data_IF_181975558395
#
_entry.id   IF_181975558395
#
_cell.length_a   1.000
_cell.length_b   1.000
_cell.length_c   1.000
_cell.angle_alpha   90.00
_cell.angle_beta   90.00
_cell.angle_gamma   90.00
#
_symmetry.space_group_name_H-M   'P 1'
#
loop_
_entity.id
_entity.type
_entity.pdbx_description
1 polymer ?
#
# COMPACT_ATOMS: atom_id res chain seq x y z
N UNK A 1 12.07 94.18 52.89
CA UNK A 1 12.48 93.20 52.74
C UNK A 1 12.91 92.30 53.73
N UNK A 2 13.01 90.55 53.51
CA UNK A 2 12.82 89.99 51.96
C UNK A 2 11.55 88.58 52.31
N UNK A 3 11.37 88.25 51.30
CA UNK A 3 10.51 87.00 51.63
C UNK A 3 10.60 85.63 52.14
N UNK A 4 10.06 84.98 52.85
CA UNK A 4 9.84 83.66 53.08
C UNK A 4 8.98 83.10 52.26
N UNK A 5 9.60 82.07 51.35
CA UNK A 5 8.61 81.10 50.30
C UNK A 5 8.24 80.12 51.42
N UNK A 6 6.40 80.42 51.48
CA UNK A 6 6.14 79.08 51.72
C UNK A 6 5.70 78.14 50.62
N UNK A 7 6.66 76.80 51.00
CA UNK A 7 6.16 75.87 50.00
C UNK A 7 4.44 75.30 49.60
N UNK A 8 3.77 75.55 48.87
CA UNK A 8 2.30 75.10 48.63
C UNK A 8 2.54 73.72 48.85
N UNK A 9 1.89 72.46 49.54
CA UNK A 9 1.98 71.37 49.76
C UNK A 9 0.90 70.96 48.33
N UNK A 10 0.55 69.88 47.55
CA UNK A 10 0.26 70.09 46.61
C UNK A 10 -1.52 69.28 46.96
N UNK A 11 -2.10 70.22 46.51
CA UNK A 11 -3.72 69.76 46.67
C UNK A 11 -4.65 68.90 45.77
N UNK A 12 -4.31 67.15 46.77
CA UNK A 12 -4.49 66.23 45.38
C UNK A 12 -4.31 65.58 46.49
N UNK A 13 -5.59 64.25 46.10
CA UNK A 13 -5.31 63.02 46.85
C UNK A 13 -4.00 62.21 47.01
N UNK A 14 -3.68 62.02 48.29
CA UNK A 14 -1.86 60.95 48.38
C UNK A 14 -2.11 59.92 47.20
N UNK A 15 -0.71 59.86 46.65
CA UNK A 15 -0.89 58.86 45.95
C UNK A 15 -0.97 57.58 46.45
N UNK A 16 -1.50 56.32 46.41
CA UNK A 16 -1.39 55.55 47.01
C UNK A 16 -0.45 54.38 47.05
N UNK A 17 0.01 54.33 48.00
CA UNK A 17 1.57 53.82 48.52
C UNK A 17 1.45 52.32 49.12
N UNK A 18 0.90 51.18 48.59
CA UNK A 18 0.40 50.15 49.07
C UNK A 18 1.11 48.96 47.91
N UNK A 19 1.08 47.72 48.23
CA UNK A 19 1.68 46.59 47.29
C UNK A 19 1.34 46.65 45.89
N UNK A 20 0.29 47.71 45.64
CA UNK A 20 0.01 47.56 44.14
C UNK A 20 0.49 48.97 43.95
N UNK A 21 0.81 49.78 44.20
CA UNK A 21 1.28 51.33 44.37
C UNK A 21 2.28 50.96 42.73
N UNK A 22 1.26 51.70 41.72
CA UNK A 22 2.38 52.37 40.58
C UNK A 22 3.41 52.78 40.63
N UNK A 23 4.55 52.37 40.01
CA UNK A 23 5.59 53.79 39.23
C UNK A 23 4.95 55.16 38.79
N UNK A 24 4.89 55.95 38.67
CA UNK A 24 4.55 56.93 38.09
C UNK A 24 5.23 57.39 37.30
N UNK A 25 7.08 57.43 37.37
CA UNK A 25 8.10 57.46 36.14
C UNK A 25 8.04 56.32 35.62
N UNK A 26 7.83 55.36 35.45
CA UNK A 26 6.72 54.54 34.82
C UNK A 26 6.14 53.43 34.64
N UNK A 27 5.19 54.65 34.32
CA UNK A 27 3.96 53.93 34.20
C UNK A 27 3.24 53.35 32.74
N UNK A 28 3.89 53.32 32.25
CA UNK A 28 3.98 52.65 30.39
C UNK A 28 4.68 50.98 30.70
N UNK A 29 5.90 50.92 31.30
CA UNK A 29 6.42 49.53 31.62
C UNK A 29 5.25 49.14 32.33
N UNK A 30 4.82 49.48 33.74
CA UNK A 30 3.80 48.58 34.56
C UNK A 30 2.48 48.40 34.17
N UNK A 31 1.66 49.24 32.89
CA UNK A 31 0.80 49.03 32.58
C UNK A 31 1.18 48.19 31.69
N UNK A 32 2.19 48.07 31.06
CA UNK A 32 2.29 47.07 30.13
C UNK A 32 2.46 45.43 30.90
N UNK A 33 2.34 45.10 31.89
CA UNK A 33 2.13 44.04 32.85
C UNK A 33 0.96 43.74 33.38
N UNK A 34 0.12 44.46 32.97
CA UNK A 34 -1.61 44.46 33.35
C UNK A 34 -2.08 44.13 32.27
N UNK A 35 -3.03 42.84 32.22
CA UNK A 35 -3.29 41.89 31.59
C UNK A 35 -4.53 42.30 30.29
N UNK A 36 -5.04 43.60 30.51
CA UNK A 36 -5.97 44.54 30.43
C UNK A 36 -5.19 45.52 29.32
N UNK A 37 -4.08 45.80 29.20
CA UNK A 37 -3.28 46.58 28.45
C UNK A 37 -1.86 45.97 27.63
N UNK A 38 -1.36 44.76 28.49
CA UNK A 38 -0.69 44.20 27.41
C UNK A 38 -0.79 43.99 26.00
N UNK A 39 0.55 44.46 25.14
CA UNK A 39 0.48 44.48 24.32
C UNK A 39 1.52 42.64 23.73
N UNK A 40 1.92 42.62 24.68
CA UNK A 40 2.96 41.33 24.21
C UNK A 40 2.93 40.47 25.96
N UNK A 41 2.79 38.91 25.83
CA UNK A 41 2.84 38.17 26.76
C UNK A 41 3.98 38.14 27.16
N UNK A 42 4.26 38.09 28.99
CA UNK A 42 5.06 38.61 29.59
C UNK A 42 5.99 37.35 29.53
N UNK A 43 7.67 37.67 29.86
CA UNK A 43 8.26 36.64 30.15
C UNK A 43 8.19 36.10 31.15
N UNK A 44 7.92 36.49 32.29
CA UNK A 44 7.95 36.32 33.71
C UNK A 44 7.11 36.00 34.30
N UNK A 45 6.63 35.72 35.08
CA UNK A 45 5.16 34.54 35.88
C UNK A 45 4.83 36.38 36.42
N UNK A 46 3.29 36.15 35.90
CA UNK A 46 2.87 37.18 36.92
C UNK A 46 0.98 36.91 37.50
N UNK A 47 1.61 37.60 38.62
CA UNK A 47 0.18 36.88 40.23
C UNK A 47 -1.08 37.57 38.78
N UNK A 48 -1.07 38.63 38.51
CA UNK A 48 -2.35 39.25 37.84
C UNK A 48 -3.09 38.23 36.47
N UNK A 49 -2.40 38.11 35.37
CA UNK A 49 -2.49 36.58 34.73
C UNK A 49 -3.07 35.91 35.34
N UNK A 50 -2.37 35.21 36.43
CA UNK A 50 -2.45 34.09 36.68
C UNK A 50 -4.22 34.36 38.07
N UNK A 51 -4.55 35.38 38.07
CA UNK A 51 -5.19 35.51 39.09
C UNK A 51 -6.60 35.06 37.73
N UNK A 52 -6.47 35.78 37.08
CA UNK A 52 -7.61 36.14 35.50
C UNK A 52 -7.54 34.63 34.87
N UNK A 53 -6.59 34.02 35.36
CA UNK A 53 -6.29 32.42 34.60
C UNK A 53 -7.45 31.43 35.44
N UNK A 54 -7.27 31.65 36.87
CA UNK A 54 -7.90 31.25 37.70
C UNK A 54 -9.76 31.49 37.95
N UNK A 55 -9.75 32.91 37.10
CA UNK A 55 -11.19 33.12 37.28
C UNK A 55 -12.13 32.00 36.43
N UNK A 56 -11.34 31.48 35.25
CA UNK A 56 -11.92 30.59 34.27
C UNK A 56 -12.37 29.63 34.62
N UNK A 57 -12.03 29.10 36.05
CA UNK A 57 -12.43 27.95 36.79
C UNK A 57 -13.38 28.30 38.37
N UNK A 58 -13.60 29.68 38.27
CA UNK A 58 -14.53 30.23 39.35
C UNK A 58 -16.28 29.83 38.92
N UNK A 59 -16.64 29.07 39.65
CA UNK A 59 -18.33 28.32 39.18
C UNK A 59 -18.53 26.92 39.57
N UNK A 60 -19.65 26.50 39.83
CA UNK A 60 -19.82 25.12 39.78
C UNK A 60 -19.21 24.21 38.16
N UNK A 61 -19.09 22.89 38.78
CA UNK A 61 -18.19 22.33 37.29
C UNK A 61 -18.57 22.25 36.25
N UNK A 62 -19.89 22.42 36.17
CA UNK A 62 -21.57 22.45 35.33
C UNK A 62 -21.22 23.58 34.70
N UNK A 63 -21.14 24.80 35.00
CA UNK A 63 -20.73 26.49 34.60
C UNK A 63 -19.82 26.34 33.85
N UNK A 64 -18.84 25.59 34.29
CA UNK A 64 -17.18 26.17 33.78
C UNK A 64 -17.15 24.86 32.77
N UNK A 65 -17.99 23.73 32.77
CA UNK A 65 -17.78 22.93 31.80
C UNK A 65 -18.46 23.79 30.75
N UNK A 66 -19.83 24.04 30.75
CA UNK A 66 -20.94 25.26 30.19
C UNK A 66 -20.09 26.23 28.95
N UNK A 67 -19.20 26.89 30.03
CA UNK A 67 -18.25 27.75 28.96
C UNK A 67 -17.18 27.72 28.41
N UNK A 68 -16.56 26.59 28.65
CA UNK A 68 -15.51 25.82 27.70
C UNK A 68 -16.29 25.09 26.68
N UNK A 69 -16.95 24.72 26.56
CA UNK A 69 -17.84 23.90 25.57
C UNK A 69 -17.98 25.23 24.74
N UNK A 70 -18.64 26.20 25.07
CA UNK A 70 -19.23 27.29 24.29
C UNK A 70 -18.27 28.09 23.57
N UNK A 71 -16.65 28.19 24.43
CA UNK A 71 -15.40 28.46 23.40
C UNK A 71 -14.80 27.52 22.65
N UNK A 72 -15.06 26.38 22.74
CA UNK A 72 -14.83 25.43 21.60
C UNK A 72 -15.84 25.19 20.60
N UNK A 73 -17.21 25.95 20.91
CA UNK A 73 -18.49 26.12 19.69
C UNK A 73 -17.59 27.07 18.58
N UNK A 74 -17.21 28.26 19.41
CA UNK A 74 -16.87 29.53 19.11
C UNK A 74 -15.30 28.88 17.71
N UNK A 75 -14.58 28.72 18.51
CA UNK A 75 -13.40 28.16 17.52
C UNK A 75 -13.77 26.91 16.75
N UNK A 76 -15.13 26.23 16.61
CA UNK A 76 -15.17 25.33 15.74
C UNK A 76 -15.77 26.10 14.57
N UNK A 77 -16.60 27.36 14.49
CA UNK A 77 -17.50 28.07 13.79
C UNK A 77 -16.61 28.79 13.09
N UNK A 78 -15.27 29.20 13.86
CA UNK A 78 -14.21 30.04 13.62
C UNK A 78 -13.39 29.25 12.05
N UNK A 79 -13.44 28.19 12.14
CA UNK A 79 -13.08 27.13 10.78
C UNK A 79 -11.85 26.47 10.95
N UNK A 80 -11.33 25.70 10.22
CA UNK A 80 -10.24 24.52 10.05
C UNK A 80 -8.92 24.91 10.81
N UNK A 81 -8.70 25.98 10.64
CA UNK A 81 -7.28 26.60 11.85
C UNK A 81 -7.53 26.65 13.34
N UNK A 82 -8.42 26.63 13.51
CA UNK A 82 -8.58 26.56 14.63
C UNK A 82 -9.52 25.34 15.88
N UNK A 83 -9.64 24.43 14.59
CA UNK A 83 -10.15 22.76 15.05
C UNK A 83 -9.58 22.12 16.26
N UNK A 84 -7.87 22.36 16.31
CA UNK A 84 -6.99 22.09 17.30
C UNK A 84 -7.27 22.72 18.88
N UNK A 85 -7.39 24.00 18.38
CA UNK A 85 -8.19 24.65 19.84
C UNK A 85 -9.61 24.59 20.36
N UNK A 86 -10.34 23.90 19.51
CA UNK A 86 -11.54 23.57 19.56
C UNK A 86 -11.29 22.26 20.80
N UNK A 87 -10.78 21.19 19.97
CA UNK A 87 -10.33 20.39 20.40
C UNK A 87 -9.65 20.26 22.27
N UNK A 88 -8.79 21.09 21.94
CA UNK A 88 -8.41 21.76 23.76
C UNK A 88 -9.56 22.09 24.47
N UNK A 89 -10.54 23.15 24.25
CA UNK A 89 -11.18 23.82 25.26
C UNK A 89 -12.83 22.70 25.41
N UNK A 90 -13.07 22.08 24.35
CA UNK A 90 -13.97 20.49 24.48
C UNK A 90 -13.56 19.43 25.79
N UNK A 91 -11.82 19.10 25.69
CA UNK A 91 -11.04 18.44 26.35
C UNK A 91 -11.06 18.95 27.73
N UNK A 92 -10.57 20.21 27.67
CA UNK A 92 -11.19 20.79 28.93
C UNK A 92 -12.12 20.94 29.56
N UNK A 93 -13.37 21.01 29.15
CA UNK A 93 -14.55 21.02 29.42
C UNK A 93 -15.36 19.40 29.83
N UNK A 94 -14.74 18.32 29.19
CA UNK A 94 -15.05 17.10 29.57
C UNK A 94 -13.50 16.30 31.05
N UNK A 95 -12.90 17.33 31.06
CA UNK A 95 -11.82 17.35 32.03
C UNK A 95 -12.21 17.61 33.58
N UNK A 96 -13.48 18.48 33.47
CA UNK A 96 -14.19 18.79 34.81
C UNK A 96 -14.89 17.88 35.19
N UNK A 97 -14.94 17.71 36.35
CA UNK A 97 -16.03 16.90 37.07
C UNK A 97 -17.09 16.91 36.92
N UNK A 98 -17.53 17.73 36.03
CA UNK A 98 -19.50 17.71 35.15
C UNK A 98 -19.78 16.48 35.20
N UNK A 99 -21.18 16.38 35.73
CA UNK A 99 -22.05 15.41 36.25
C UNK A 99 -23.57 15.53 35.13
N UNK A 100 -23.56 17.22 34.33
CA UNK A 100 -24.71 16.70 33.20
C UNK A 100 -23.90 16.15 31.98
N UNK A 101 -24.92 15.25 31.78
CA UNK A 101 -24.45 13.83 30.51
C UNK A 101 -24.88 14.89 29.39
N UNK A 102 -25.62 15.65 29.26
CA UNK A 102 -25.83 16.85 28.00
C UNK A 102 -24.56 17.57 27.87
N UNK A 103 -23.66 18.10 28.29
CA UNK A 103 -23.16 18.68 28.30
C UNK A 103 -21.51 17.92 28.04
N UNK A 104 -21.59 16.99 28.26
CA UNK A 104 -20.45 15.88 28.11
C UNK A 104 -20.61 14.78 26.95
N UNK A 105 -22.44 14.94 26.55
CA UNK A 105 -22.61 14.65 25.59
C UNK A 105 -21.98 15.38 23.91
N UNK A 106 -22.73 16.36 24.18
CA UNK A 106 -22.35 17.31 23.33
C UNK A 106 -20.68 17.88 22.52
N UNK A 107 -19.99 17.86 24.00
CA UNK A 107 -18.46 18.27 24.16
C UNK A 107 -17.89 17.08 23.20
N UNK A 108 -18.14 15.67 23.62
CA UNK A 108 -18.04 14.13 22.74
C UNK A 108 -18.18 14.39 21.13
N UNK A 109 -19.83 14.91 20.91
CA UNK A 109 -20.17 14.80 19.75
C UNK A 109 -19.25 15.88 19.00
N UNK A 110 -18.87 17.25 19.34
CA UNK A 110 -18.12 18.10 18.56
C UNK A 110 -16.97 18.16 18.73
N UNK A 111 -15.99 17.40 19.51
CA UNK A 111 -14.76 17.01 19.80
C UNK A 111 -14.56 15.92 18.39
N UNK A 112 -15.73 15.06 18.53
CA UNK A 112 -15.36 14.22 17.33
C UNK A 112 -15.61 14.56 16.45
N UNK A 113 -16.45 16.01 15.86
CA UNK A 113 -16.41 16.68 14.58
C UNK A 113 -15.11 17.23 14.11
N UNK A 114 -14.39 18.05 15.04
CA UNK A 114 -13.14 18.62 14.89
C UNK A 114 -12.51 17.19 14.69
N UNK A 115 -12.26 16.76 15.21
CA UNK A 115 -11.17 15.12 14.76
C UNK A 115 -11.59 14.50 13.37
N UNK A 116 -12.49 14.60 13.07
CA UNK A 116 -13.09 14.03 11.81
C UNK A 116 -12.52 14.89 10.71
N UNK A 117 -12.74 15.82 10.98
CA UNK A 117 -12.08 17.44 9.76
C UNK A 117 -10.51 17.20 9.87
N UNK A 118 -10.37 16.71 11.04
CA UNK A 118 -8.33 16.92 10.94
C UNK A 118 -8.17 14.90 10.57
N UNK A 119 -9.09 14.26 10.41
CA UNK A 119 -8.98 12.90 9.88
C UNK A 119 -8.03 11.99 10.69
N UNK A 120 -8.25 12.40 12.23
CA UNK A 120 -7.69 11.64 13.51
C UNK A 120 -9.03 10.67 13.54
N UNK A 121 -9.08 9.96 12.60
CA UNK A 121 -9.71 8.77 12.95
C UNK A 121 -10.64 7.88 13.98
N UNK A 122 -9.06 6.95 14.74
CA UNK A 122 -9.17 6.15 15.92
C UNK A 122 -9.72 7.26 16.70
N UNK A 123 -9.41 8.29 16.93
CA UNK A 123 -9.86 9.89 17.97
C UNK A 123 -11.65 9.84 17.92
N UNK A 124 -11.83 9.98 16.75
CA UNK A 124 -13.15 10.04 16.26
C UNK A 124 -14.19 8.43 16.93
N UNK A 125 -13.42 8.01 16.60
CA UNK A 125 -14.11 6.67 17.43
C UNK A 125 -14.52 6.55 18.85
N UNK A 126 -13.23 6.64 19.36
CA UNK A 126 -13.16 6.86 20.83
C UNK A 126 -14.24 7.83 21.04
N UNK A 127 -14.26 8.89 20.82
CA UNK A 127 -15.70 10.07 21.43
C UNK A 127 -16.91 10.07 20.80
N UNK A 128 -17.10 9.07 19.41
CA UNK A 128 -18.29 8.51 19.14
C UNK A 128 -18.65 7.91 20.08
N UNK A 129 -17.64 6.20 20.50
CA UNK A 129 -18.12 5.32 21.64
C UNK A 129 -19.11 6.29 22.86
N UNK A 130 -18.00 6.75 23.68
CA UNK A 130 -18.88 7.42 24.75
C UNK A 130 -19.59 7.96 24.64
N UNK A 131 -20.39 8.49 23.22
CA UNK A 131 -21.15 9.64 22.80
C UNK A 131 -22.27 9.01 23.09
N UNK A 132 -22.09 7.61 22.24
CA UNK A 132 -23.33 6.83 22.22
C UNK A 132 -23.71 6.33 23.52
N UNK A 133 -22.53 5.64 24.29
CA UNK A 133 -22.82 4.85 26.01
C UNK A 133 -24.03 6.04 26.38
N UNK A 134 -23.72 6.87 26.23
CA UNK A 134 -24.77 8.07 27.10
C UNK A 134 -25.90 8.25 26.17
N UNK A 135 -25.52 8.20 24.92
CA UNK A 135 -26.77 8.76 24.46
C UNK A 135 -27.02 7.67 22.76
N UNK A 136 -27.54 6.44 23.20
CA UNK A 136 -27.51 5.41 21.79
C UNK A 136 -28.30 6.08 20.57
N UNK A 137 -29.11 6.90 20.61
CA UNK A 137 -29.90 7.60 20.14
C UNK A 137 -28.80 8.49 18.93
N UNK A 138 -28.04 9.09 19.31
CA UNK A 138 -27.39 10.38 18.76
C UNK A 138 -26.40 9.64 17.49
N UNK A 139 -27.68 10.33 16.25
CA UNK A 139 -27.88 10.24 14.67
C UNK A 139 -26.29 10.76 14.45
N UNK A 140 -25.87 12.12 15.26
CA UNK A 140 -24.44 12.87 14.68
C UNK A 140 -23.18 12.26 14.81
N UNK A 141 -23.20 11.18 15.82
CA UNK A 141 -22.20 10.45 16.68
C UNK A 141 -22.47 8.99 15.94
N UNK A 142 -23.25 8.23 15.01
CA UNK A 142 -23.65 7.05 14.30
C UNK A 142 -22.68 7.47 12.77
N UNK A 143 -23.49 9.00 12.42
CA UNK A 143 -22.85 8.73 11.29
C UNK A 143 -20.95 9.68 10.92
N UNK A 144 -20.95 10.16 12.28
CA UNK A 144 -19.23 10.37 12.25
C UNK A 144 -18.45 9.44 12.55
N UNK A 145 -18.97 8.02 13.14
CA UNK A 145 -18.50 6.63 13.92
C UNK A 145 -18.57 5.87 11.76
N UNK A 146 -19.32 6.05 11.44
CA UNK A 146 -19.72 5.51 9.98
C UNK A 146 -18.80 6.15 9.04
N UNK A 147 -18.14 7.20 9.14
CA UNK A 147 -17.62 8.00 7.94
C UNK A 147 -15.62 7.69 8.56
N UNK A 148 -15.64 7.55 9.66
CA UNK A 148 -14.79 7.37 10.70
C UNK A 148 -14.19 5.89 9.87
N UNK A 149 -15.15 5.01 10.11
CA UNK A 149 -14.96 3.84 9.83
C UNK A 149 -14.40 3.07 8.60
N UNK A 150 -15.56 3.93 7.23
CA UNK A 150 -15.20 4.13 6.19
C UNK A 150 -13.85 4.44 5.33
N UNK A 151 -13.69 5.82 6.05
CA UNK A 151 -11.98 6.07 6.06
C UNK A 151 -11.05 5.09 6.17
N UNK A 152 -11.29 3.80 7.51
CA UNK A 152 -10.11 3.65 8.01
C UNK A 152 -10.40 1.58 7.26
N UNK A 153 -10.91 1.49 6.12
CA UNK A 153 -11.96 0.62 5.58
C UNK A 153 -12.05 -0.42 6.35
N UNK A 154 -12.71 -0.26 7.23
CA UNK A 154 -13.94 -0.98 8.04
C UNK A 154 -15.19 -1.32 7.87
N UNK A 155 -15.18 -1.54 6.78
CA UNK A 155 -16.30 -1.11 5.83
C UNK A 155 -17.72 -2.09 6.65
N UNK A 156 -17.78 -3.40 7.22
CA UNK A 156 -18.77 -3.62 7.77
C UNK A 156 -19.32 -2.87 9.07
N UNK A 157 -18.77 -2.39 9.91
CA UNK A 157 -18.69 -1.35 11.17
C UNK A 157 -19.14 -0.64 10.57
N UNK A 158 -18.74 0.19 9.45
CA UNK A 158 -19.27 1.56 8.76
C UNK A 158 -20.49 1.53 8.23
N UNK A 159 -21.37 -0.03 7.50
CA UNK A 159 -22.76 -0.25 7.62
C UNK A 159 -23.44 -0.25 8.42
N UNK A 160 -22.61 -0.91 9.65
CA UNK A 160 -23.55 -1.69 10.94
C UNK A 160 -24.04 -0.16 11.52
N UNK A 161 -23.11 1.00 11.66
CA UNK A 161 -23.11 2.15 12.06
C UNK A 161 -24.30 2.68 10.96
N UNK A 162 -24.33 2.78 10.04
CA UNK A 162 -25.25 3.35 9.02
C UNK A 162 -26.41 2.81 9.57
N UNK A 163 -26.52 1.53 9.10
CA UNK A 163 -28.10 0.60 9.63
C UNK A 163 -28.58 1.20 10.76
N UNK A 164 -28.09 1.63 12.21
CA UNK A 164 -28.49 2.01 13.13
C UNK A 164 -28.87 3.38 12.98
N UNK A 165 -28.06 4.61 12.13
CA UNK A 165 -28.25 5.64 12.03
C UNK A 165 -29.64 5.62 11.47
N UNK A 166 -29.72 5.00 10.39
CA UNK A 166 -30.81 4.97 9.83
C UNK A 166 -32.01 4.09 9.80
N UNK A 167 -31.96 3.63 11.25
CA UNK A 167 -33.20 3.04 11.88
C UNK A 167 -33.72 4.54 12.73
N UNK A 168 -32.92 5.10 13.16
CA UNK A 168 -33.29 6.11 13.74
C UNK A 168 -33.79 7.52 12.77
N UNK A 169 -33.46 8.02 11.86
CA UNK A 169 -33.55 8.66 11.06
C UNK A 169 -33.88 8.04 9.51
N UNK A 170 -34.79 7.27 8.95
CA UNK A 170 -34.45 6.79 7.89
C UNK A 170 -34.76 7.38 6.46
N UNK A 171 -35.07 8.76 6.57
CA UNK A 171 -34.79 9.92 5.33
C UNK A 171 -33.29 10.40 5.35
N UNK A 172 -32.37 10.12 6.31
CA UNK A 172 -31.62 10.41 6.36
C UNK A 172 -30.44 10.40 4.87
N UNK A 173 -29.87 11.10 3.99
CA UNK A 173 -30.07 11.12 2.50
C UNK A 173 -28.44 10.76 2.81
N UNK A 174 -27.45 11.37 3.57
CA UNK A 174 -25.62 11.22 4.02
C UNK A 174 -25.86 10.31 4.29
N UNK A 175 -26.69 9.32 5.53
CA UNK A 175 -26.03 8.18 5.77
C UNK A 175 -26.57 6.80 4.93
N UNK A 176 -27.15 7.38 4.35
CA UNK A 176 -27.62 6.25 2.79
C UNK A 176 -26.36 6.34 1.78
N UNK A 177 -26.23 7.51 1.65
CA UNK A 177 -24.74 7.55 0.35
C UNK A 177 -23.41 6.60 1.20
N UNK A 178 -23.04 7.06 2.38
CA UNK A 178 -22.17 6.69 2.88
C UNK A 178 -22.53 4.69 3.49
N UNK A 179 -23.36 4.24 3.52
CA UNK A 179 -24.08 3.32 3.39
C UNK A 179 -23.77 2.39 2.10
N UNK A 180 -24.15 2.94 1.24
CA UNK A 180 -23.96 2.62 -0.32
C UNK A 180 -22.90 2.85 -0.77
N UNK A 181 -21.43 3.74 -0.53
CA UNK A 181 -20.02 3.47 -0.83
C UNK A 181 -19.38 2.27 -0.11
N UNK A 182 -19.98 2.21 1.33
CA UNK A 182 -19.47 1.27 1.69
C UNK A 182 -19.55 -0.35 1.33
N UNK A 183 -21.01 -0.66 1.32
CA UNK A 183 -21.43 -1.83 0.63
C UNK A 183 -20.62 -1.91 -0.95
N UNK A 184 -20.84 -0.85 -2.14
CA UNK A 184 -20.06 -0.80 -3.39
C UNK A 184 -18.66 -1.33 -3.40
N UNK A 185 -17.53 -0.38 -1.92
CA UNK A 185 -16.68 -0.94 -1.64
C UNK A 185 -16.09 -2.34 -1.12
N UNK A 186 -17.11 -2.89 -0.61
CA UNK A 186 -16.81 -4.02 0.15
C UNK A 186 -16.84 -5.55 -0.84
N UNK A 187 -18.54 -4.97 -1.79
CA UNK A 187 -18.60 -5.99 -3.21
C UNK A 187 -17.59 -5.86 -3.73
N UNK A 188 -16.56 -4.74 -4.10
CA UNK A 188 -15.42 -4.64 -5.16
C UNK A 188 -14.28 -5.32 -4.48
N UNK A 189 -14.11 -5.26 -3.51
CA UNK A 189 -13.32 -5.94 -2.48
C UNK A 189 -13.19 -7.59 -2.69
N UNK A 190 -14.63 -7.81 -2.57
CA UNK A 190 -14.53 -9.39 -2.33
C UNK A 190 -14.70 -9.81 -3.68
N UNK A 191 -15.02 -8.72 -4.90
CA UNK A 191 -14.76 -9.44 -6.64
C UNK A 191 -13.06 -9.33 -6.79
N UNK A 192 -12.89 -8.79 -6.50
CA UNK A 192 -10.88 -8.67 -6.78
C UNK A 192 -10.41 -9.85 -5.83
N UNK A 193 -10.74 -9.98 -4.85
CA UNK A 193 -10.50 -11.40 -4.10
C UNK A 193 -10.65 -12.41 -4.54
N UNK A 194 -11.83 -12.88 -4.84
CA UNK A 194 -12.61 -13.65 -5.75
C UNK A 194 -11.97 -14.73 -7.15
N UNK A 195 -11.96 -13.31 -7.80
CA UNK A 195 -11.13 -13.49 -9.36
C UNK A 195 -9.41 -13.51 -8.70
N UNK A 196 -8.87 -12.89 -7.93
CA UNK A 196 -7.26 -13.45 -7.58
C UNK A 196 -6.68 -14.90 -6.83
N UNK A 197 -8.04 -15.54 -6.20
CA UNK A 197 -7.60 -16.71 -5.72
C UNK A 197 -8.59 -17.91 -6.81
N UNK A 198 -9.29 -17.44 -7.69
CA UNK A 198 -9.45 -17.91 -9.09
C UNK A 198 -8.27 -18.26 -9.65
N UNK A 199 -7.55 -16.84 -10.14
CA UNK A 199 -6.31 -17.47 -11.33
C UNK A 199 -5.36 -17.72 -10.88
N UNK A 200 -5.02 -18.17 -9.17
CA UNK A 200 -4.17 -18.84 -8.63
C UNK A 200 -4.17 -20.45 -8.40
N UNK A 201 -6.07 -20.34 -8.41
CA UNK A 201 -6.19 -21.76 -8.67
C UNK A 201 -5.94 -22.51 -10.06
N UNK A 202 -6.25 -21.73 -10.95
CA UNK A 202 -6.14 -22.20 -12.51
C UNK A 202 -4.58 -22.34 -12.46
N UNK A 203 -3.34 -21.51 -12.30
CA UNK A 203 -2.07 -21.41 -12.07
C UNK A 203 -1.53 -22.98 -11.73
N UNK A 204 -2.01 -23.11 -10.50
CA UNK A 204 -1.87 -23.99 -9.74
C UNK A 204 -2.16 -25.28 -10.52
N UNK A 205 -3.64 -25.61 -10.70
CA UNK A 205 -3.80 -26.59 -11.75
C UNK A 205 -3.14 -26.98 -12.86
N UNK A 206 -2.87 -25.72 -13.79
CA UNK A 206 -1.98 -26.11 -14.68
C UNK A 206 -0.88 -26.23 -14.75
N UNK A 207 0.39 -26.12 -13.30
CA UNK A 207 1.32 -26.09 -13.11
C UNK A 207 0.97 -27.34 -12.81
N UNK A 208 -0.07 -28.05 -12.11
CA UNK A 208 -0.14 -29.81 -11.58
C UNK A 208 -0.03 -30.75 -13.15
N UNK A 209 -0.57 -30.11 -13.95
CA UNK A 209 -1.65 -30.43 -15.11
C UNK A 209 -0.24 -31.30 -15.85
N UNK A 210 1.30 -29.92 -15.96
CA UNK A 210 2.14 -30.28 -16.36
C UNK A 210 3.20 -30.74 -15.56
N UNK A 211 3.35 -30.96 -14.60
CA UNK A 211 4.17 -31.61 -13.74
C UNK A 211 3.69 -32.92 -13.69
N UNK A 212 2.69 -33.29 -14.09
CA UNK A 212 2.27 -35.13 -14.10
C UNK A 212 2.03 -35.62 -15.44
N UNK A 213 2.16 -34.29 -16.53
CA UNK A 213 2.74 -34.08 -18.06
C UNK A 213 4.36 -34.83 -18.03
N UNK A 214 4.71 -34.19 -17.36
CA UNK A 214 6.44 -34.20 -17.55
C UNK A 214 6.72 -36.32 -16.67
N UNK A 215 6.25 -36.55 -15.79
CA UNK A 215 6.27 -37.56 -14.81
C UNK A 215 5.40 -39.17 -15.95
N UNK A 216 4.81 -38.46 -16.54
CA UNK A 216 4.18 -39.61 -17.69
C UNK A 216 4.98 -39.64 -18.59
N UNK A 217 5.72 -38.59 -19.44
CA UNK A 217 6.60 -38.79 -20.60
C UNK A 217 7.97 -39.14 -20.38
N UNK A 218 8.45 -39.49 -18.88
CA UNK A 218 9.84 -39.61 -17.70
C UNK A 218 10.80 -38.39 -18.41
N UNK A 219 10.42 -37.03 -18.54
CA UNK A 219 11.23 -36.05 -18.81
C UNK A 219 11.75 -35.70 -17.31
N UNK A 220 12.96 -35.67 -17.33
CA UNK A 220 13.76 -34.70 -16.43
C UNK A 220 14.10 -33.57 -17.09
N UNK A 221 13.95 -32.56 -16.35
CA UNK A 221 14.42 -31.29 -15.66
C UNK A 221 15.43 -30.96 -14.72
N UNK A 222 16.57 -30.37 -15.37
CA UNK A 222 17.42 -29.69 -14.07
C UNK A 222 17.61 -28.41 -13.89
N UNK A 223 16.88 -27.63 -12.91
CA UNK A 223 16.81 -26.00 -12.77
C UNK A 223 18.64 -25.50 -12.26
N UNK A 224 18.80 -25.16 -13.07
CA UNK A 224 20.16 -24.30 -12.52
C UNK A 224 19.84 -23.37 -12.27
N UNK A 225 18.65 -22.07 -12.92
CA UNK A 225 18.50 -20.54 -12.65
C UNK A 225 17.02 -20.75 -12.74
N UNK A 226 16.19 -20.19 -11.59
CA UNK A 226 14.96 -20.53 -11.30
C UNK A 226 14.39 -19.02 -12.09
N UNK A 227 14.90 -17.85 -12.56
CA UNK A 227 14.33 -16.78 -13.63
C UNK A 227 14.03 -17.71 -14.61
N UNK A 228 15.05 -18.20 -15.30
CA UNK A 228 15.13 -18.43 -16.17
C UNK A 228 13.46 -19.54 -16.44
N UNK A 229 13.55 -20.31 -15.70
CA UNK A 229 12.86 -21.57 -15.63
C UNK A 229 11.75 -20.84 -15.52
N UNK A 230 11.21 -20.12 -14.78
CA UNK A 230 9.77 -19.55 -14.33
C UNK A 230 9.51 -18.59 -15.92
N UNK A 231 10.64 -17.94 -16.46
CA UNK A 231 10.45 -17.76 -17.72
C UNK A 231 9.65 -18.80 -19.25
N UNK A 232 10.43 -19.71 -19.12
CA UNK A 232 10.42 -20.86 -19.73
C UNK A 232 8.86 -20.94 -20.22
N UNK A 233 8.39 -20.52 -21.41
CA UNK A 233 6.93 -20.38 -21.48
C UNK A 233 6.73 -21.99 -22.46
N UNK A 234 6.46 -22.74 -21.45
CA UNK A 234 6.17 -24.38 -21.49
C UNK A 234 4.65 -24.17 -21.50
N UNK A 235 4.48 -24.38 -22.84
CA UNK A 235 2.99 -24.46 -22.61
C UNK A 235 2.24 -25.73 -23.24
N UNK A 236 1.14 -26.32 -22.32
CA UNK A 236 0.24 -27.49 -22.19
C UNK A 236 -1.00 -27.65 -23.04
N UNK A 237 -1.15 -28.03 -24.19
CA UNK A 237 -2.54 -28.21 -24.58
C UNK A 237 -3.17 -29.11 -24.08
N UNK A 238 -4.40 -28.79 -23.46
CA UNK A 238 -5.55 -29.58 -23.17
C UNK A 238 -6.34 -30.68 -24.06
N UNK A 239 -6.62 -29.78 -25.29
CA UNK A 239 -6.90 -30.32 -26.18
C UNK A 239 -6.70 -31.85 -27.10
N UNK A 240 -5.18 -31.27 -27.61
CA UNK A 240 -4.72 -32.88 -27.98
C UNK A 240 -3.75 -33.94 -27.03
N UNK A 241 -3.55 -32.75 -25.91
CA UNK A 241 -2.89 -33.77 -24.84
C UNK A 241 -1.03 -33.42 -25.03
N UNK A 242 -0.87 -32.66 -25.55
CA UNK A 242 0.84 -32.23 -26.52
C UNK A 242 1.23 -31.07 -25.76
N UNK A 243 2.68 -31.31 -25.25
CA UNK A 243 3.39 -30.44 -25.28
C UNK A 243 4.27 -29.35 -25.81
N UNK A 244 3.74 -28.30 -26.09
CA UNK A 244 4.69 -26.73 -26.75
C UNK A 244 6.02 -26.71 -25.54
N UNK A 245 7.20 -27.05 -26.62
CA UNK A 245 8.39 -26.39 -25.81
C UNK A 245 9.07 -25.27 -26.46
N UNK A 246 9.58 -24.46 -25.66
CA UNK A 246 10.53 -23.13 -26.04
C UNK A 246 11.56 -24.07 -26.08
N UNK A 247 12.32 -23.76 -27.60
CA UNK A 247 13.57 -24.64 -27.79
C UNK A 247 14.68 -23.69 -28.30
N UNK A 248 15.74 -24.12 -27.93
CA UNK A 248 17.13 -23.81 -28.99
C UNK A 248 17.96 -24.74 -29.73
N UNK A 249 18.05 -24.23 -31.06
CA UNK A 249 19.21 -24.84 -32.05
C UNK A 249 20.40 -23.77 -31.98
N UNK A 250 21.56 -23.86 -31.59
CA UNK A 250 22.82 -24.02 -31.49
C UNK A 250 23.60 -23.90 -33.06
N UNK A 251 24.38 -23.29 -33.37
CA UNK A 251 25.26 -23.24 -34.56
C UNK A 251 26.67 -22.77 -33.68
N UNK A 252 27.34 -23.80 -33.25
CA UNK A 252 28.61 -23.69 -32.46
C UNK A 252 29.76 -23.24 -33.59
N UNK A 253 29.63 -23.73 -35.07
CA UNK A 253 30.41 -22.85 -35.80
C UNK A 253 30.58 -21.26 -36.10
N UNK A 254 29.80 -20.99 -36.33
CA UNK A 254 29.53 -19.35 -35.96
C UNK A 254 28.90 -18.79 -34.90
N UNK A 255 28.78 -19.53 -33.79
CA UNK A 255 28.20 -18.61 -32.77
C UNK A 255 27.08 -18.48 -32.84
N UNK A 256 25.87 -18.57 -33.81
CA UNK A 256 24.73 -18.65 -33.78
C UNK A 256 23.63 -19.47 -33.57
N UNK A 257 22.64 -18.80 -32.93
CA UNK A 257 21.23 -19.47 -31.81
C UNK A 257 20.07 -19.13 -32.81
N UNK A 258 19.35 -19.81 -32.82
CA UNK A 258 17.67 -19.75 -33.09
C UNK A 258 16.48 -19.87 -31.54
N UNK A 259 15.76 -19.28 -31.54
CA UNK A 259 14.92 -19.16 -30.26
C UNK A 259 13.79 -19.71 -31.16
N UNK A 260 13.13 -21.18 -30.81
CA UNK A 260 11.97 -21.80 -31.17
C UNK A 260 10.75 -21.55 -30.07
N UNK A 261 9.83 -20.29 -29.88
CA UNK A 261 9.10 -20.22 -29.31
C UNK A 261 7.77 -21.41 -28.56
N UNK A 262 7.42 -21.90 -29.80
CA UNK A 262 6.75 -23.35 -29.71
C UNK A 262 7.10 -24.53 -30.36
N UNK A 263 7.36 -25.56 -30.26
CA UNK A 263 8.34 -26.45 -30.49
C UNK A 263 6.70 -27.67 -29.95
N UNK A 264 5.80 -28.09 -30.55
CA UNK A 264 4.80 -29.00 -30.46
C UNK A 264 5.62 -30.40 -30.42
N UNK A 265 6.03 -31.15 -29.43
CA UNK A 265 6.63 -32.48 -29.12
C UNK A 265 6.29 -33.59 -30.00
N UNK A 266 5.27 -33.48 -31.22
CA UNK A 266 4.86 -34.55 -31.99
C UNK A 266 4.95 -33.81 -33.29
N UNK A 267 5.77 -32.94 -33.60
CA UNK A 267 6.39 -32.72 -34.74
C UNK A 267 7.88 -33.14 -34.46
N UNK A 268 8.39 -33.76 -35.76
CA UNK A 268 9.76 -33.69 -36.07
C UNK A 268 10.58 -33.00 -36.11
N UNK A 269 11.80 -33.02 -35.69
CA UNK A 269 13.22 -32.05 -36.21
C UNK A 269 13.21 -31.76 -37.20
N UNK A 270 13.09 -32.62 -38.44
CA UNK A 270 12.86 -32.38 -39.79
C UNK A 270 11.76 -31.69 -40.52
N UNK A 271 10.85 -31.63 -40.06
CA UNK A 271 9.64 -30.17 -40.21
C UNK A 271 10.25 -29.23 -39.75
N UNK A 272 10.62 -29.09 -38.56
CA UNK A 272 11.28 -27.48 -38.32
C UNK A 272 12.05 -27.05 -38.75
N UNK A 273 13.46 -27.70 -39.17
CA UNK A 273 14.74 -27.95 -39.95
C UNK A 273 14.72 -27.24 -41.41
N UNK A 274 13.05 -27.79 -42.06
CA UNK A 274 12.65 -27.54 -43.67
C UNK A 274 12.50 -26.07 -43.45
N UNK A 275 11.16 -25.72 -42.19
CA UNK A 275 11.04 -24.10 -42.23
C UNK A 275 11.85 -23.16 -42.34
N UNK A 276 12.90 -23.81 -41.07
CA UNK A 276 14.39 -22.56 -40.72
C UNK A 276 15.19 -22.23 -41.89
N UNK A 277 15.09 -23.57 -42.61
CA UNK A 277 16.22 -23.06 -43.43
C UNK A 277 15.62 -23.12 -44.87
N UNK A 278 14.03 -22.46 -45.19
CA UNK A 278 13.49 -22.41 -46.43
C UNK A 278 14.51 -21.17 -47.26
N UNK A 279 15.41 -19.94 -46.54
CA UNK A 279 15.80 -19.44 -47.16
C UNK A 279 17.27 -19.33 -46.21
N UNK A 280 18.20 -19.25 -47.43
CA UNK A 280 19.55 -19.61 -46.34
C UNK A 280 20.34 -18.40 -45.35
N UNK A 281 20.28 -18.86 -44.35
CA UNK A 281 20.73 -17.88 -43.00
C UNK A 281 21.84 -17.03 -43.66
N UNK A 282 21.36 -15.56 -43.26
CA UNK A 282 22.57 -14.50 -43.71
C UNK A 282 23.94 -14.61 -43.48
N UNK A 283 24.17 -15.55 -42.10
CA UNK A 283 25.47 -15.68 -41.33
C UNK A 283 26.47 -16.93 -42.60
N UNK A 284 25.57 -18.10 -42.94
CA UNK A 284 25.81 -18.91 -43.75
C UNK A 284 26.43 -18.42 -45.30
N UNK A 285 27.12 -17.88 -45.36
CA UNK A 285 27.98 -17.54 -46.57
C UNK A 285 28.24 -18.57 -47.58
N UNK A 286 28.22 -20.10 -47.11
CA UNK A 286 28.63 -21.46 -47.78
C UNK A 286 27.97 -22.05 -48.35
N UNK A 287 26.21 -21.58 -47.63
CA UNK A 287 25.29 -22.43 -47.95
C UNK A 287 24.99 -24.04 -47.27
N UNK A 288 26.00 -24.27 -46.12
CA UNK A 288 26.50 -25.64 -45.65
C UNK A 288 25.57 -25.76 -45.07
N UNK A 289 24.30 -25.21 -44.29
CA UNK A 289 23.04 -25.49 -43.68
C UNK A 289 21.94 -25.25 -43.83
N UNK A 290 21.45 -26.91 -44.80
CA UNK A 290 20.27 -27.18 -45.27
C UNK A 290 19.80 -28.41 -44.37
N UNK A 291 18.70 -29.01 -44.80
CA UNK A 291 17.83 -29.60 -44.35
C UNK A 291 18.42 -30.83 -44.25
N UNK A 292 19.01 -31.45 -45.36
CA UNK A 292 19.92 -32.56 -45.68
C UNK A 292 21.52 -32.54 -45.49
N UNK A 293 22.24 -31.41 -45.38
CA UNK A 293 23.40 -31.28 -44.75
C UNK A 293 23.62 -31.42 -43.37
N UNK A 294 22.50 -31.09 -42.56
CA UNK A 294 22.86 -30.79 -41.13
C UNK A 294 22.67 -32.27 -40.88
N UNK A 295 23.09 -32.76 -38.87
CA UNK A 295 23.11 -33.45 -38.44
C UNK A 295 22.64 -32.44 -36.75
N UNK A 296 21.63 -33.03 -36.33
CA UNK A 296 21.23 -32.67 -35.12
C UNK A 296 21.88 -33.73 -34.14
N UNK A 297 22.15 -32.79 -32.78
CA UNK A 297 23.04 -33.46 -31.82
C UNK A 297 22.56 -32.89 -30.10
N UNK A 298 22.65 -33.53 -29.28
CA UNK A 298 22.55 -33.28 -28.07
C UNK A 298 23.48 -33.46 -26.77
N UNK A 299 23.83 -32.45 -25.70
CA UNK A 299 24.70 -33.46 -24.95
C UNK A 299 24.07 -34.26 -23.78
N UNK A 300 24.60 -35.64 -23.39
CA UNK A 300 24.25 -36.24 -22.23
C UNK A 300 25.01 -36.02 -21.26
N UNK A 301 24.80 -35.04 -20.30
CA UNK A 301 25.49 -34.38 -19.42
C UNK A 301 25.56 -35.46 -17.57
N UNK A 302 24.86 -36.31 -17.64
CA UNK A 302 25.16 -37.56 -16.40
C UNK A 302 26.56 -37.89 -16.30
N UNK A 303 27.13 -38.03 -16.87
CA UNK A 303 28.55 -38.27 -16.89
C UNK A 303 29.78 -37.12 -16.55
N UNK A 304 31.05 -37.67 -15.79
CA UNK A 304 31.97 -36.84 -15.87
C UNK A 304 32.30 -35.69 -16.52
N UNK A 305 32.02 -36.45 -18.13
CA UNK A 305 32.71 -36.05 -19.21
C UNK A 305 30.78 -35.82 -20.01
N UNK A 306 30.94 -34.69 -20.61
CA UNK A 306 29.76 -34.21 -21.09
C UNK A 306 29.67 -35.01 -22.43
N UNK A 307 28.86 -35.80 -23.49
CA UNK A 307 28.96 -36.43 -24.07
C UNK A 307 28.37 -36.10 -25.74
N UNK A 308 28.29 -36.29 -26.87
CA UNK A 308 27.61 -35.65 -27.61
C UNK A 308 26.50 -36.79 -28.39
N UNK A 309 25.27 -36.78 -28.46
CA UNK A 309 24.85 -37.76 -29.06
C UNK A 309 23.99 -37.43 -30.11
N UNK A 310 24.07 -38.14 -31.32
CA UNK A 310 23.42 -37.76 -32.42
C UNK A 310 22.00 -38.14 -32.66
N UNK A 311 21.17 -37.32 -33.09
CA UNK A 311 19.63 -37.39 -32.85
C UNK A 311 19.14 -37.56 -34.73
N UNK A 312 18.63 -38.41 -34.90
CA UNK A 312 17.90 -38.91 -36.04
C UNK A 312 16.92 -37.74 -36.22
N UNK A 313 16.84 -37.30 -37.14
CA UNK A 313 15.82 -35.82 -37.87
C UNK A 313 14.38 -36.59 -37.82
N UNK A 314 14.14 -37.48 -38.02
CA UNK A 314 12.92 -38.14 -38.35
C UNK A 314 11.84 -38.53 -36.97
N UNK A 315 13.08 -38.15 -35.99
CA UNK A 315 12.62 -38.41 -34.56
C UNK A 315 11.44 -36.98 -34.04
N UNK A 316 11.00 -37.03 -33.16
CA UNK A 316 9.70 -36.30 -32.77
C UNK A 316 10.59 -35.50 -31.83
N UNK A 317 10.26 -34.55 -31.05
CA UNK A 317 10.48 -33.77 -30.09
C UNK A 317 10.46 -34.64 -28.53
N UNK A 318 8.99 -35.15 -28.47
CA UNK A 318 8.79 -35.69 -27.35
C UNK A 318 9.58 -36.77 -26.85
N UNK A 319 9.93 -37.88 -28.27
CA UNK A 319 10.38 -38.50 -27.88
C UNK A 319 11.90 -38.77 -27.91
N UNK A 320 12.62 -37.43 -27.74
CA UNK A 320 13.98 -37.03 -27.73
C UNK A 320 14.04 -36.75 -26.14
N UNK A 321 13.09 -35.97 -25.26
CA UNK A 321 13.05 -35.31 -24.38
C UNK A 321 12.53 -36.30 -23.41
N UNK A 322 11.86 -37.73 -23.74
CA UNK A 322 11.86 -39.17 -22.76
C UNK A 322 12.98 -39.42 -22.78
N UNK A 323 14.09 -39.38 -23.43
CA UNK A 323 15.04 -40.69 -23.26
C UNK A 323 15.84 -40.16 -21.87
N UNK A 324 15.91 -41.20 -20.50
CA UNK A 324 16.93 -41.32 -19.90
C UNK A 324 18.37 -40.19 -19.82
N UNK A 325 18.84 -40.23 -21.25
CA UNK A 325 19.87 -39.50 -21.59
C UNK A 325 19.78 -37.86 -21.98
N UNK A 326 18.79 -37.79 -21.70
CA UNK A 326 18.48 -36.02 -22.06
C UNK A 326 18.00 -34.99 -20.83
N UNK A 327 18.62 -34.13 -20.68
CA UNK A 327 18.17 -33.45 -19.33
C UNK A 327 18.17 -31.74 -19.62
N UNK A 328 16.85 -31.78 -19.59
CA UNK A 328 16.36 -30.60 -20.04
C UNK A 328 16.53 -29.37 -18.26
N UNK A 329 17.77 -28.81 -19.25
CA UNK A 329 18.20 -27.23 -18.48
C UNK A 329 16.89 -25.90 -18.59
N UNK A 330 16.76 -25.77 -17.26
CA UNK A 330 15.86 -24.65 -16.95
C UNK A 330 14.39 -24.49 -17.91
N UNK A 331 13.90 -26.10 -18.29
CA UNK A 331 12.60 -25.84 -19.04
C UNK A 331 12.91 -25.50 -20.27
N UNK A 332 14.21 -25.38 -21.03
CA UNK A 332 14.45 -24.64 -22.51
C UNK A 332 15.39 -26.19 -23.03
N UNK A 333 14.87 -26.98 -23.96
CA UNK A 333 15.57 -27.73 -24.61
C UNK A 333 17.28 -26.99 -25.57
N UNK A 334 17.71 -27.74 -25.27
CA UNK A 334 18.46 -27.47 -26.81
C UNK A 334 19.63 -28.24 -27.48
N UNK A 335 19.28 -28.07 -28.69
CA UNK A 335 19.76 -28.68 -29.77
C UNK A 335 21.08 -28.22 -30.33
N UNK A 336 22.43 -29.05 -30.54
CA UNK A 336 23.60 -28.57 -31.46
C UNK A 336 23.09 -28.97 -32.74
N UNK A 337 23.25 -27.93 -33.84
CA UNK A 337 22.97 -28.55 -34.94
C UNK A 337 24.36 -28.25 -35.64
N UNK A 338 25.07 -28.92 -36.78
CA UNK A 338 26.30 -29.13 -37.24
C UNK A 338 26.45 -29.90 -38.86
N UNK A 339 26.75 -29.23 -40.11
CA UNK A 339 27.16 -29.52 -40.78
C UNK A 339 27.47 -31.15 -41.22
N UNK A 340 27.22 -31.77 -41.93
CA UNK A 340 27.83 -33.31 -41.97
C UNK A 340 29.19 -33.42 -42.08
N UNK A 341 29.79 -33.00 -43.33
CA UNK A 341 31.15 -32.53 -44.11
C UNK A 341 31.83 -30.93 -43.53
N UNK A 342 31.23 -30.74 -42.79
CA UNK A 342 32.56 -29.50 -42.03
C UNK A 342 33.12 -30.26 -41.21
N UNK A 343 34.54 -29.22 -41.49
CA UNK A 343 35.91 -30.05 -40.51
C UNK A 343 35.66 -29.15 -39.43
N UNK A 344 34.94 -28.02 -38.87
CA UNK A 344 34.93 -28.05 -37.53
C UNK A 344 33.89 -28.75 -36.70
N UNK A 345 32.80 -29.24 -36.67
CA UNK A 345 32.55 -30.55 -36.83
C UNK A 345 33.37 -31.77 -35.68
N UNK A 346 34.46 -31.68 -36.78
CA UNK A 346 35.52 -32.98 -36.93
C UNK A 346 36.05 -32.75 -35.17
N UNK A 347 36.74 -31.35 -35.32
CA UNK A 347 37.19 -30.75 -33.91
C UNK A 347 36.21 -30.53 -33.02
N UNK A 348 35.09 -30.28 -33.46
CA UNK A 348 34.42 -29.92 -32.24
C UNK A 348 33.74 -31.56 -31.14
N UNK A 349 33.68 -32.53 -32.54
CA UNK A 349 33.35 -33.75 -31.82
C UNK A 349 34.54 -34.29 -30.90
N UNK A 350 35.91 -33.87 -31.46
CA UNK A 350 37.21 -34.59 -30.82
C UNK A 350 37.46 -33.62 -29.35
N UNK A 351 36.85 -32.85 -29.12
CA UNK A 351 36.56 -31.95 -27.69
C UNK A 351 36.11 -32.69 -26.92
N UNK A 352 34.82 -33.21 -27.01
CA UNK A 352 33.87 -34.06 -26.41
C UNK A 352 34.27 -35.11 -26.28
N UNK A 353 35.80 -36.46 -26.67
CA UNK A 353 35.97 -37.36 -26.94
C UNK A 353 37.00 -37.53 -25.29
N UNK A 354 37.43 -36.48 -25.57
CA UNK A 354 38.65 -35.90 -24.03
C UNK A 354 37.92 -36.23 -22.95
#
# INVERSE_FOLDING_TARGET
>A
MSETTEQNEPLGPKPYKGQYAMDPDNLDEELSKVPLFMTQLPSEDNDTLDAIQSLVFDGTPEEVALNFKDQGNECFRAGKTKYKDAITFYTRALDTECKDMAIIEACLANRAACNLELQNFGRVLTDCSKCLEINPKNVKALYRSAKALAALDRLLEAIDCCDHALMIDPENKVVHDIKKKAVDRKNMLEEKKRQKEERERREREKKDTLENAFKERNITIQVEDKEVREKANIDYDFETNTINWPVFFLYPEYKESDYIQSFNEMHTFQDHLEIMFEQPAPWDAKQEYNTNSVEVFFEDIRGLNPKLIKIGKKHTLGKILSLDQYIVKNGVPSFIIMPKNSPFKQEFLNKYKK
#
